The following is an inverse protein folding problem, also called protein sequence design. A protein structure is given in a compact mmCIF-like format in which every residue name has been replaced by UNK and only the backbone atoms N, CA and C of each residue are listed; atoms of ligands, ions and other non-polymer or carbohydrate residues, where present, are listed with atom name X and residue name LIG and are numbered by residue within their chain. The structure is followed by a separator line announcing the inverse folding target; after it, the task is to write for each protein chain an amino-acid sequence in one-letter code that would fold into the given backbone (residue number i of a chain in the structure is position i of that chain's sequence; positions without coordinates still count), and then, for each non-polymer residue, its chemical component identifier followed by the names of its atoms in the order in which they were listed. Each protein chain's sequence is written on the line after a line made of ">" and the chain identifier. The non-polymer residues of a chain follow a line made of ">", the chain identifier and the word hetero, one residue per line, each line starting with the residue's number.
data_IF_502541131524
#
_entry.id   IF_502541131524
#
_cell.length_a   1.000
_cell.length_b   1.000
_cell.length_c   1.000
_cell.angle_alpha   90.00
_cell.angle_beta   90.00
_cell.angle_gamma   90.00
#
_symmetry.space_group_name_H-M   'P 1'
#
loop_
_entity.id
_entity.type
_entity.pdbx_description
1 polymer ?
#
# COMPACT_ATOMS: atom_id res chain seq x y z
N UNK A 1 3.21 2.81 39.69
CA UNK A 1 2.58 2.32 38.74
C UNK A 1 2.89 1.92 36.81
N UNK A 2 3.06 3.21 36.16
CA UNK A 2 3.62 2.64 34.91
C UNK A 2 4.98 2.32 34.65
N UNK A 3 5.95 2.86 35.86
CA UNK A 3 7.12 3.00 35.90
C UNK A 3 7.69 2.03 36.56
N UNK A 4 6.51 1.11 37.88
CA UNK A 4 6.94 -0.32 38.36
C UNK A 4 6.76 -1.21 37.11
N UNK A 5 5.44 -1.29 36.30
CA UNK A 5 5.59 -2.19 35.17
C UNK A 5 6.53 -1.81 34.54
N UNK A 6 6.90 -0.98 33.90
CA UNK A 6 8.94 -0.46 33.07
C UNK A 6 10.13 -1.23 34.13
N UNK A 7 9.82 -1.12 35.09
CA UNK A 7 11.38 -1.35 35.54
C UNK A 7 10.97 -3.13 36.06
N UNK A 8 10.17 -3.57 36.08
CA UNK A 8 9.57 -4.83 36.80
C UNK A 8 9.87 -5.69 35.52
N UNK A 9 10.32 -5.33 34.53
CA UNK A 9 10.52 -6.30 32.98
C UNK A 9 11.83 -6.11 33.12
N UNK A 10 12.67 -5.28 34.02
CA UNK A 10 14.40 -5.75 33.65
C UNK A 10 14.82 -6.02 35.01
N UNK A 11 15.61 -7.01 35.08
CA UNK A 11 16.58 -7.95 36.41
C UNK A 11 17.43 -7.52 36.16
N UNK A 12 18.01 -6.83 35.11
CA UNK A 12 19.74 -6.01 34.74
C UNK A 12 19.23 -4.86 34.53
N UNK A 13 20.04 -3.53 34.40
CA UNK A 13 20.68 -3.10 34.38
C UNK A 13 22.10 -2.79 34.63
N UNK A 14 22.67 -2.89 33.45
CA UNK A 14 24.13 -2.49 33.45
C UNK A 14 24.68 -0.96 33.03
N UNK A 15 24.66 -0.36 33.84
CA UNK A 15 25.60 0.51 33.79
C UNK A 15 26.79 0.75 33.50
N UNK A 16 27.58 1.47 32.86
CA UNK A 16 29.27 1.51 33.32
C UNK A 16 29.53 1.82 34.61
N UNK A 17 28.69 2.40 35.73
CA UNK A 17 29.21 2.92 37.33
C UNK A 17 28.01 2.07 38.05
N UNK A 18 27.90 0.91 38.98
CA UNK A 18 26.87 0.34 39.88
C UNK A 18 25.95 1.96 40.61
N UNK A 19 24.97 1.94 40.69
CA UNK A 19 23.78 2.46 41.50
C UNK A 19 22.51 2.08 42.10
N UNK A 20 22.11 2.11 43.02
CA UNK A 20 21.54 1.89 43.88
C UNK A 20 19.74 2.52 43.40
N UNK A 21 18.71 2.27 42.96
CA UNK A 21 17.44 2.33 42.56
C UNK A 21 16.86 2.63 43.70
N UNK A 22 16.25 3.82 43.94
CA UNK A 22 15.38 4.51 44.67
C UNK A 22 13.86 4.64 44.30
N UNK A 23 13.00 3.99 45.27
CA UNK A 23 11.58 3.87 44.55
C UNK A 23 10.83 5.11 44.42
N UNK A 24 11.13 5.94 44.06
CA UNK A 24 10.41 7.45 44.85
C UNK A 24 10.11 8.03 43.45
N UNK A 25 9.75 7.43 41.72
CA UNK A 25 9.95 8.21 40.85
C UNK A 25 8.60 7.67 40.26
N UNK A 26 7.40 8.19 40.97
CA UNK A 26 5.53 8.20 40.34
C UNK A 26 5.34 9.23 39.91
N UNK A 27 6.16 9.97 39.48
CA UNK A 27 5.85 11.35 39.22
C UNK A 27 5.99 11.68 37.77
N UNK A 28 7.26 10.77 37.51
CA UNK A 28 8.10 11.48 36.13
C UNK A 28 7.52 11.20 35.19
N UNK A 29 7.52 11.95 33.78
CA UNK A 29 7.02 11.80 32.62
C UNK A 29 7.93 11.31 31.62
N UNK A 30 7.92 9.69 31.81
CA UNK A 30 8.25 8.75 30.68
C UNK A 30 9.89 8.78 31.22
N UNK A 31 10.40 7.32 31.57
CA UNK A 31 11.95 7.12 31.64
C UNK A 31 12.41 7.33 30.35
N UNK A 32 12.01 7.07 29.57
CA UNK A 32 12.37 6.80 28.31
C UNK A 32 11.64 8.32 26.99
N UNK A 33 11.58 9.14 27.65
CA UNK A 33 10.79 9.97 26.49
C UNK A 33 11.97 10.45 25.36
N UNK A 34 11.63 9.56 24.55
CA UNK A 34 12.58 9.98 23.11
C UNK A 34 13.05 11.01 22.94
N UNK A 35 12.91 12.05 23.38
CA UNK A 35 13.09 13.53 23.30
C UNK A 35 14.52 13.64 24.85
N UNK A 36 15.37 14.08 24.19
CA UNK A 36 16.30 14.77 25.37
C UNK A 36 15.52 16.07 25.95
N UNK A 37 14.47 15.78 26.55
CA UNK A 37 14.16 16.99 27.43
C UNK A 37 15.22 17.55 28.78
N UNK A 38 15.60 18.26 28.56
CA UNK A 38 16.00 18.83 30.03
C UNK A 38 15.34 18.16 31.43
N UNK A 39 16.06 17.53 31.59
CA UNK A 39 15.34 16.86 33.20
C UNK A 39 14.96 15.61 33.23
N UNK A 40 15.08 14.78 31.56
CA UNK A 40 14.77 13.16 31.46
C UNK A 40 15.24 12.53 32.45
N UNK A 41 14.55 11.61 33.31
CA UNK A 41 15.21 10.50 34.24
C UNK A 41 16.40 9.92 33.33
N UNK A 42 16.40 9.58 32.32
CA UNK A 42 17.80 9.69 31.41
C UNK A 42 18.94 10.27 31.73
N UNK A 43 18.80 11.46 31.39
CA UNK A 43 19.54 12.86 31.87
C UNK A 43 20.13 12.63 32.97
N UNK A 44 18.99 12.48 34.25
CA UNK A 44 19.78 12.57 35.62
C UNK A 44 20.35 11.13 36.03
N UNK A 45 20.17 10.21 35.36
CA UNK A 45 20.83 8.82 35.36
C UNK A 45 22.85 8.77 35.21
N UNK A 46 22.48 9.91 33.97
CA UNK A 46 23.52 9.83 33.17
C UNK A 46 24.83 10.94 33.35
N UNK A 47 23.81 12.04 34.25
CA UNK A 47 24.49 13.30 34.40
C UNK A 47 24.83 13.77 33.41
N UNK A 48 24.36 13.55 31.89
CA UNK A 48 24.59 14.13 30.72
C UNK A 48 25.67 13.70 29.85
N UNK A 49 26.25 12.40 30.50
CA UNK A 49 27.51 12.02 29.90
C UNK A 49 27.45 10.71 29.32
N UNK A 50 25.96 10.31 29.16
CA UNK A 50 25.65 9.09 27.93
C UNK A 50 24.72 9.37 26.92
N UNK A 51 25.07 9.43 25.91
CA UNK A 51 24.29 9.56 24.37
C UNK A 51 23.26 8.27 24.21
N UNK A 52 23.76 7.36 24.68
CA UNK A 52 23.56 6.38 24.14
C UNK A 52 22.94 5.36 25.09
N UNK A 53 21.34 4.70 25.07
CA UNK A 53 21.16 3.26 25.73
C UNK A 53 20.12 2.39 24.86
N UNK A 54 20.04 0.90 25.43
CA UNK A 54 19.77 0.11 24.87
C UNK A 54 18.79 -0.85 25.09
N UNK A 55 18.07 -1.35 24.93
CA UNK A 55 16.77 -2.15 25.22
C UNK A 55 17.03 -3.65 24.69
N UNK A 56 17.24 -4.73 25.68
CA UNK A 56 17.32 -5.81 25.45
C UNK A 56 16.04 -6.65 26.08
N UNK A 57 15.02 -6.96 25.42
CA UNK A 57 13.55 -7.85 25.87
C UNK A 57 13.57 -8.85 25.51
N UNK A 58 13.60 -9.44 26.51
CA UNK A 58 13.49 -11.37 26.54
C UNK A 58 12.52 -11.72 26.90
N UNK A 59 11.78 -12.88 26.52
CA UNK A 59 10.54 -13.64 27.45
C UNK A 59 10.82 -13.98 28.51
N UNK A 60 9.78 -14.23 29.36
CA UNK A 60 9.87 -14.04 31.14
C UNK A 60 11.02 -15.53 30.98
N UNK A 61 11.92 -15.58 31.88
CA UNK A 61 12.97 -16.62 32.24
C UNK A 61 12.44 -18.27 32.31
N UNK A 62 11.18 -18.42 32.56
CA UNK A 62 10.48 -20.04 32.05
C UNK A 62 11.22 -20.59 31.04
N UNK A 63 11.27 -19.79 29.81
CA UNK A 63 11.41 -20.42 28.35
C UNK A 63 12.84 -20.34 28.32
N UNK A 64 13.59 -19.56 28.75
CA UNK A 64 15.14 -19.49 27.85
C UNK A 64 16.27 -19.02 29.03
N UNK A 65 16.08 -18.81 30.06
CA UNK A 65 16.62 -18.44 31.47
C UNK A 65 17.54 -17.03 31.19
N UNK A 66 17.13 -16.28 30.14
CA UNK A 66 17.93 -15.10 29.28
C UNK A 66 16.69 -13.66 30.41
N UNK A 67 17.59 -12.88 31.30
CA UNK A 67 16.94 -11.84 31.69
C UNK A 67 16.75 -10.83 30.91
N UNK A 68 15.70 -9.80 30.68
CA UNK A 68 15.76 -8.65 30.21
C UNK A 68 16.54 -7.42 30.81
N UNK A 69 17.65 -7.17 29.87
CA UNK A 69 18.63 -5.84 29.81
C UNK A 69 18.53 -4.47 29.58
N UNK A 70 18.59 -3.33 30.26
CA UNK A 70 18.79 -2.26 30.18
C UNK A 70 19.96 -1.73 29.89
N UNK A 71 20.79 -1.38 28.92
CA UNK A 71 22.18 -1.25 28.89
C UNK A 71 22.13 0.65 28.95
N UNK A 72 22.93 1.10 29.47
CA UNK A 72 23.23 2.44 29.77
C UNK A 72 24.40 3.17 29.46
N UNK A 73 24.43 3.94 28.60
CA UNK A 73 26.07 4.45 28.60
C UNK A 73 26.51 3.46 27.57
N UNK A 74 26.02 2.77 26.76
CA UNK A 74 26.47 1.75 25.71
C UNK A 74 25.70 0.99 24.69
N UNK A 75 26.17 -0.08 24.07
CA UNK A 75 25.45 -1.06 23.19
C UNK A 75 26.39 -1.94 23.82
N UNK A 76 25.77 -3.50 23.48
CA UNK A 76 25.81 -4.90 24.07
C UNK A 76 26.77 -5.23 22.51
N UNK A 77 28.09 -5.43 22.97
CA UNK A 77 29.00 -5.71 21.89
C UNK A 77 28.60 -6.56 20.88
N UNK A 78 27.66 -7.68 21.15
CA UNK A 78 27.14 -9.09 20.57
C UNK A 78 26.45 -8.43 19.55
N UNK A 79 25.76 -7.15 19.32
CA UNK A 79 24.74 -6.46 18.50
C UNK A 79 25.43 -4.97 17.82
N UNK A 80 26.76 -4.92 18.23
CA UNK A 80 27.57 -3.75 17.73
C UNK A 80 27.52 -3.46 16.20
N UNK A 81 28.00 -5.00 15.79
CA UNK A 81 28.03 -4.91 14.07
C UNK A 81 26.72 -5.35 13.13
N UNK A 82 25.43 -5.59 13.93
CA UNK A 82 24.58 -6.33 13.34
C UNK A 82 23.38 -4.81 13.64
N UNK A 83 23.61 -3.70 14.29
CA UNK A 83 22.66 -2.57 14.26
C UNK A 83 22.53 -1.68 12.96
N UNK A 84 21.33 -1.58 12.53
CA UNK A 84 20.84 -0.54 11.53
C UNK A 84 20.38 0.60 12.21
N UNK A 85 21.36 1.59 11.71
CA UNK A 85 20.22 3.02 12.08
C UNK A 85 19.72 3.69 11.78
N UNK A 86 19.14 4.60 12.20
CA UNK A 86 17.91 5.67 11.25
C UNK A 86 17.55 6.71 12.10
N UNK A 87 17.03 7.89 11.44
CA UNK A 87 16.90 8.94 11.94
C UNK A 87 15.22 8.81 12.65
N UNK A 88 15.26 9.77 13.70
CA UNK A 88 14.30 9.73 14.37
C UNK A 88 13.39 11.09 13.49
N UNK A 89 12.40 11.31 13.35
CA UNK A 89 11.35 12.06 13.02
C UNK A 89 11.06 12.56 13.77
N UNK A 90 11.17 14.25 13.93
CA UNK A 90 10.93 15.40 14.94
C UNK A 90 9.71 16.55 14.37
N UNK A 91 8.05 15.71 14.84
CA UNK A 91 7.61 16.42 14.24
C UNK A 91 6.53 17.33 15.28
N UNK A 92 7.53 18.28 16.24
CA UNK A 92 7.30 19.05 17.07
C UNK A 92 6.89 19.07 18.26
N UNK A 93 5.78 17.56 18.46
CA UNK A 93 4.63 17.29 19.68
C UNK A 93 5.22 15.90 19.81
N UNK A 94 5.73 15.06 18.99
CA UNK A 94 5.78 13.50 18.99
C UNK A 94 7.24 13.17 18.81
N UNK A 95 7.88 12.67 20.10
CA UNK A 95 9.31 12.61 19.79
C UNK A 95 9.40 10.93 19.88
N UNK A 96 10.36 10.33 19.26
CA UNK A 96 11.19 8.58 19.51
C UNK A 96 10.04 8.06 17.68
N UNK A 97 9.83 9.03 17.18
CA UNK A 97 9.06 8.00 15.60
C UNK A 97 10.46 8.00 15.16
N UNK A 98 9.85 6.73 13.76
CA UNK A 98 10.95 6.81 13.30
C UNK A 98 10.37 5.93 11.69
N UNK A 99 10.77 6.01 10.78
CA UNK A 99 10.10 5.44 9.08
C UNK A 99 10.33 4.16 9.15
N UNK A 100 9.77 3.04 9.13
CA UNK A 100 9.76 1.99 8.15
C UNK A 100 8.99 1.76 6.76
N UNK A 101 9.65 0.77 6.36
CA UNK A 101 9.65 0.55 4.95
C UNK A 101 9.26 -0.97 4.79
N UNK A 102 8.41 -0.79 3.45
CA UNK A 102 7.88 -2.39 2.70
C UNK A 102 7.44 -3.44 3.89
N UNK A 103 6.54 -2.69 5.10
CA UNK A 103 5.89 -4.08 5.81
C UNK A 103 5.18 -4.52 5.49
N UNK A 104 5.32 -6.01 5.50
CA UNK A 104 5.04 -7.31 4.73
C UNK A 104 4.31 -8.12 5.70
N UNK A 105 3.19 -9.19 5.20
CA UNK A 105 2.83 -10.57 6.21
C UNK A 105 3.09 -11.37 5.10
N UNK A 106 3.23 -12.89 5.44
CA UNK A 106 2.90 -13.44 3.83
C UNK A 106 3.64 -13.12 2.61
N UNK A 107 4.36 -12.51 2.78
CA UNK A 107 4.34 -11.74 1.34
C UNK A 107 3.62 -10.89 0.93
N UNK A 108 2.97 -10.06 1.06
CA UNK A 108 1.98 -9.09 1.03
C UNK A 108 2.14 -7.58 1.67
N UNK A 109 2.22 -6.73 0.63
CA UNK A 109 2.25 -5.47 1.60
C UNK A 109 1.37 -5.40 2.48
N UNK A 110 1.57 -4.99 3.62
CA UNK A 110 0.33 -4.18 4.71
C UNK A 110 -0.74 -3.06 3.95
N UNK A 111 0.15 -1.94 3.32
CA UNK A 111 -0.31 -1.14 2.89
C UNK A 111 0.19 -0.94 1.66
N UNK A 112 -0.50 -1.50 0.27
CA UNK A 112 -0.18 -1.04 -0.90
C UNK A 112 0.31 -0.44 -2.19
N UNK A 113 -0.45 1.12 -1.51
CA UNK A 113 -0.27 2.39 -1.72
C UNK A 113 0.74 3.21 -1.22
N UNK A 114 1.75 2.57 -0.45
CA UNK A 114 2.46 3.40 0.78
C UNK A 114 3.67 2.44 0.77
N UNK A 115 5.30 2.96 0.88
CA UNK A 115 6.47 1.89 0.91
C UNK A 115 6.43 2.71 2.23
N UNK A 116 5.94 3.59 2.93
CA UNK A 116 6.86 3.94 4.24
C UNK A 116 5.78 4.38 5.11
N UNK A 117 5.87 4.13 6.72
CA UNK A 117 4.77 4.37 7.56
C UNK A 117 5.65 4.86 9.19
N UNK A 118 5.12 5.54 9.75
CA UNK A 118 5.61 6.29 10.67
C UNK A 118 5.55 4.99 11.77
N UNK A 119 6.51 4.71 12.82
CA UNK A 119 6.36 3.63 13.74
C UNK A 119 6.71 4.75 14.85
N UNK A 120 6.54 3.90 15.89
CA UNK A 120 6.82 4.54 17.14
C UNK A 120 7.32 3.07 17.91
N UNK A 121 8.40 3.29 18.77
CA UNK A 121 8.82 2.30 20.47
C UNK A 121 8.17 3.10 21.27
N UNK A 122 6.96 1.61 21.84
CA UNK A 122 6.65 2.32 23.25
C UNK A 122 6.50 1.22 24.37
N UNK A 123 7.69 1.70 25.21
CA UNK A 123 7.45 0.14 26.36
C UNK A 123 6.47 0.18 27.03
N UNK A 124 5.21 1.21 27.02
CA UNK A 124 4.28 1.27 28.14
C UNK A 124 3.50 0.49 27.60
N UNK A 125 3.15 0.20 26.11
CA UNK A 125 2.22 -0.48 25.77
C UNK A 125 3.13 -2.18 25.76
N UNK A 126 2.10 -3.18 25.99
CA UNK A 126 2.35 -4.47 25.83
C UNK A 126 2.23 -5.39 24.49
N UNK A 127 1.42 -4.21 23.57
CA UNK A 127 1.06 -5.10 22.51
C UNK A 127 1.32 -4.25 21.15
N UNK A 128 1.49 -4.78 19.81
CA UNK A 128 1.80 -4.10 18.53
C UNK A 128 0.10 -3.44 18.29
N UNK A 129 0.19 -2.36 17.87
CA UNK A 129 -1.10 -1.69 17.89
C UNK A 129 -0.66 -1.08 16.13
N UNK A 130 -1.51 -1.13 15.37
CA UNK A 130 -1.67 -0.93 13.56
C UNK A 130 -2.67 -0.16 13.31
N UNK A 131 -2.47 0.64 12.33
CA UNK A 131 -3.66 1.38 11.82
C UNK A 131 -4.86 0.07 11.57
N UNK A 132 -5.98 0.39 11.38
CA UNK A 132 -7.09 -0.40 10.88
C UNK A 132 -7.13 -1.36 9.59
N UNK A 133 -6.16 -0.59 8.52
CA UNK A 133 -6.65 -1.23 7.10
C UNK A 133 -5.54 -2.68 7.38
N UNK A 134 -4.07 -1.97 7.90
CA UNK A 134 -3.40 -2.99 7.83
C UNK A 134 -3.38 -4.21 9.26
N UNK A 135 -4.46 -3.85 10.45
CA UNK A 135 -4.26 -4.35 11.14
C UNK A 135 -5.54 -5.48 10.40
N UNK A 136 -6.24 -5.50 9.38
CA UNK A 136 -7.44 -5.91 8.57
C UNK A 136 -6.16 -7.27 7.68
N UNK A 137 -5.49 -6.53 7.10
CA UNK A 137 -4.65 -7.25 6.13
C UNK A 137 -4.21 -8.46 7.34
N UNK A 138 -3.36 -8.17 7.91
CA UNK A 138 -2.93 -9.15 8.90
C UNK A 138 -3.98 -10.08 9.54
N UNK A 139 -5.04 -9.84 9.53
CA UNK A 139 -6.05 -10.96 9.94
C UNK A 139 -6.54 -11.46 8.47
N UNK A 140 -6.33 -11.34 7.76
CA UNK A 140 -7.03 -11.44 6.25
C UNK A 140 -6.12 -12.83 6.14
N UNK A 141 -4.52 -12.65 6.15
CA UNK A 141 -3.61 -13.26 5.51
C UNK A 141 -3.32 -14.48 6.90
N UNK A 142 -3.49 -14.30 7.97
CA UNK A 142 -2.88 -14.82 9.08
C UNK A 142 -4.00 -16.13 9.57
N UNK A 143 -3.55 -17.04 10.19
CA UNK A 143 -4.36 -17.77 10.51
C UNK A 143 -5.76 -17.40 11.93
N UNK A 144 -6.43 -16.15 11.62
CA UNK A 144 -6.56 -15.79 13.04
C UNK A 144 -8.53 -15.44 12.96
N UNK A 145 -8.80 -15.33 14.07
CA UNK A 145 -10.42 -15.59 14.47
C UNK A 145 -10.33 -13.87 15.16
N UNK A 146 -11.06 -13.22 14.54
CA UNK A 146 -11.07 -10.99 15.42
C UNK A 146 -12.72 -11.44 15.77
N UNK A 147 -12.69 -11.01 17.08
CA UNK A 147 -14.12 -10.78 17.17
C UNK A 147 -14.16 -9.13 17.06
N UNK A 148 -15.36 -8.74 16.45
CA UNK A 148 -15.39 -7.74 15.70
C UNK A 148 -15.13 -6.14 16.56
N UNK A 149 -13.95 -5.67 16.52
CA UNK A 149 -13.28 -4.75 17.27
C UNK A 149 -12.80 -4.84 18.40
N UNK A 150 -12.06 -6.20 18.66
CA UNK A 150 -11.48 -6.54 19.89
C UNK A 150 -10.00 -6.81 19.82
N UNK A 151 -10.59 -8.53 20.00
CA UNK A 151 -9.79 -9.38 20.20
C UNK A 151 -9.16 -10.90 18.95
N UNK A 152 -8.40 -10.66 18.83
CA UNK A 152 -7.52 -11.96 17.68
C UNK A 152 -7.36 -13.34 18.61
N UNK A 153 -7.98 -14.07 18.46
CA UNK A 153 -7.45 -15.82 18.95
C UNK A 153 -6.82 -16.61 17.29
N UNK A 154 -5.79 -17.06 18.00
CA UNK A 154 -5.50 -18.31 17.20
C UNK A 154 -6.45 -19.05 16.58
N UNK A 155 -6.88 -19.40 15.48
CA UNK A 155 -7.94 -20.02 14.73
C UNK A 155 -7.75 -21.82 14.93
N UNK A 156 -8.83 -22.20 16.13
CA UNK A 156 -8.33 -23.79 15.93
C UNK A 156 -7.98 -24.51 14.89
N UNK A 157 -6.82 -25.29 14.68
CA UNK A 157 -5.88 -25.60 13.41
C UNK A 157 -4.64 -26.36 13.70
N UNK A 158 -4.34 -26.49 12.23
CA UNK A 158 -2.64 -27.27 11.72
C UNK A 158 -1.74 -26.07 11.86
N UNK A 159 -2.31 -24.92 11.98
CA UNK A 159 -0.91 -24.14 12.40
C UNK A 159 -0.43 -24.11 13.62
N UNK A 160 0.94 -24.81 14.07
CA UNK A 160 1.59 -24.65 15.27
C UNK A 160 1.96 -22.99 15.09
N UNK A 161 2.15 -22.46 14.35
CA UNK A 161 3.08 -21.41 14.17
C UNK A 161 2.38 -19.99 13.59
N UNK A 162 2.48 -18.56 14.11
CA UNK A 162 1.82 -17.81 12.92
C UNK A 162 3.34 -17.25 12.13
N UNK A 163 2.89 -16.36 11.01
CA UNK A 163 3.87 -15.57 10.02
C UNK A 163 4.74 -14.33 10.49
N UNK A 164 5.59 -14.02 9.71
CA UNK A 164 6.40 -12.66 10.26
C UNK A 164 5.88 -11.96 9.94
N UNK A 165 5.71 -10.98 10.27
CA UNK A 165 5.81 -9.58 9.93
C UNK A 165 7.05 -9.10 9.56
N UNK A 166 7.56 -8.67 8.38
CA UNK A 166 8.53 -8.31 8.14
C UNK A 166 8.50 -6.63 7.42
N UNK A 167 9.65 -6.15 8.11
CA UNK A 167 9.77 -4.28 7.43
C UNK A 167 11.34 -4.52 7.42
N UNK A 168 11.64 -2.89 6.93
CA UNK A 168 12.86 -2.41 6.58
C UNK A 168 13.11 -1.12 7.37
N UNK A 169 14.20 -0.59 7.13
CA UNK A 169 14.57 0.79 7.96
C UNK A 169 14.55 1.85 6.88
N UNK A 170 14.83 1.25 5.92
CA UNK A 170 15.22 1.86 4.54
C UNK A 170 14.92 1.32 3.00
N UNK A 171 14.32 1.96 2.17
CA UNK A 171 13.93 1.55 0.82
C UNK A 171 14.21 -0.23 0.51
N UNK A 172 16.27 0.50 0.47
CA UNK A 172 16.68 -0.70 -0.02
C UNK A 172 17.61 -1.73 1.10
N UNK A 173 17.05 -1.49 2.40
CA UNK A 173 17.66 -1.87 3.92
C UNK A 173 17.71 -3.38 3.79
N UNK A 174 18.32 -3.57 5.37
CA UNK A 174 18.18 -5.27 5.73
C UNK A 174 16.56 -5.48 6.15
N UNK A 175 16.24 -6.56 5.83
CA UNK A 175 15.18 -6.89 6.25
C UNK A 175 15.08 -6.96 7.62
N UNK A 176 14.03 -6.69 8.71
CA UNK A 176 13.72 -6.70 10.12
C UNK A 176 12.18 -7.90 10.28
N UNK A 177 12.22 -8.63 10.92
CA UNK A 177 11.22 -9.76 11.24
C UNK A 177 10.82 -9.46 12.98
N UNK A 178 9.68 -9.73 12.98
CA UNK A 178 8.24 -10.10 13.65
C UNK A 178 8.16 -11.33 13.69
N UNK A 179 8.39 -12.23 14.79
CA UNK A 179 7.26 -13.38 14.88
C UNK A 179 6.00 -12.84 15.59
N UNK A 180 4.85 -13.32 14.87
CA UNK A 180 3.34 -13.14 15.36
C UNK A 180 3.09 -14.19 16.64
N UNK A 181 3.59 -15.19 16.70
CA UNK A 181 3.85 -15.90 18.15
C UNK A 181 4.08 -15.35 19.16
N UNK A 182 4.96 -14.38 19.04
CA UNK A 182 5.53 -13.90 20.44
C UNK A 182 4.97 -13.06 21.47
N UNK A 183 3.59 -12.92 20.02
CA UNK A 183 2.20 -11.85 20.16
C UNK A 183 1.24 -12.78 21.26
N UNK A 184 1.56 -13.87 21.46
CA UNK A 184 0.72 -15.01 21.43
C UNK A 184 0.83 -14.81 23.10
N UNK A 185 -0.11 -14.33 23.53
CA UNK A 185 -0.62 -14.51 25.13
C UNK A 185 -0.92 -15.95 25.76
N UNK A 186 0.31 -16.41 26.54
CA UNK A 186 -0.02 -17.24 27.86
C UNK A 186 -1.43 -17.16 28.38
N UNK A 187 -2.35 -17.80 27.87
CA UNK A 187 -3.64 -18.00 28.33
C UNK A 187 -3.47 -18.65 30.23
N UNK A 188 -3.13 -18.05 31.44
CA UNK A 188 -3.08 -18.56 32.72
C UNK A 188 -4.56 -19.24 33.21
N UNK A 189 -4.17 -20.38 33.22
CA UNK A 189 -5.30 -21.31 33.56
C UNK A 189 -6.26 -20.90 34.68
N UNK A 190 -6.00 -19.89 35.63
CA UNK A 190 -6.70 -18.48 36.53
C UNK A 190 -8.15 -18.51 36.37
N UNK A 191 -8.26 -17.77 34.35
CA UNK A 191 -9.17 -17.20 34.40
C UNK A 191 -10.58 -18.03 34.09
N UNK A 192 -10.44 -19.50 34.14
CA UNK A 192 -11.82 -20.55 33.61
C UNK A 192 -12.83 -20.18 34.44
N UNK A 193 -12.83 -19.32 36.07
CA UNK A 193 -13.88 -19.77 36.49
C UNK A 193 -15.72 -19.01 36.39
N UNK A 194 -15.71 -17.73 35.33
CA UNK A 194 -16.48 -17.21 35.21
C UNK A 194 -16.77 -16.97 34.13
N UNK A 195 -16.81 -18.01 32.90
CA UNK A 195 -17.45 -17.54 31.70
C UNK A 195 -17.63 -19.81 31.58
N UNK A 196 -18.82 -19.97 31.57
CA UNK A 196 -19.57 -21.17 31.61
C UNK A 196 -19.58 -21.37 29.87
N UNK A 197 -18.56 -21.38 29.31
CA UNK A 197 -18.19 -21.70 27.51
C UNK A 197 -17.36 -22.79 27.35
N UNK A 198 -17.29 -24.14 27.58
CA UNK A 198 -16.93 -24.74 27.20
C UNK A 198 -16.10 -24.97 25.59
N UNK A 199 -16.40 -23.79 24.97
CA UNK A 199 -16.11 -23.84 23.58
C UNK A 199 -14.74 -22.89 23.30
N UNK A 200 -14.50 -22.52 24.57
CA UNK A 200 -13.23 -21.46 24.78
C UNK A 200 -12.09 -21.40 25.30
N UNK A 201 -11.90 -22.66 26.14
CA UNK A 201 -11.11 -22.94 27.19
C UNK A 201 -9.44 -23.40 26.58
N UNK A 202 -9.14 -22.99 25.17
CA UNK A 202 -7.82 -23.15 24.66
C UNK A 202 -7.25 -22.33 23.79
N UNK A 203 -8.26 -20.94 23.50
CA UNK A 203 -8.03 -20.06 22.26
C UNK A 203 -7.03 -19.03 22.68
N UNK A 204 -5.66 -19.32 22.71
CA UNK A 204 -4.51 -18.28 22.28
C UNK A 204 -4.56 -17.09 22.14
N UNK A 205 -4.97 -16.09 22.48
CA UNK A 205 -5.06 -14.49 22.64
C UNK A 205 -4.00 -14.02 21.89
N UNK A 206 -4.22 -13.00 20.88
CA UNK A 206 -3.18 -12.23 20.17
C UNK A 206 -2.89 -10.86 20.60
N UNK A 207 -1.98 -10.51 21.50
CA UNK A 207 -1.22 -8.91 21.91
C UNK A 207 -1.29 -7.85 20.33
N UNK A 208 -2.43 -7.75 19.59
CA UNK A 208 -2.49 -7.24 18.48
C UNK A 208 -3.83 -6.11 18.80
N UNK A 209 -3.75 -4.64 18.63
CA UNK A 209 -4.73 -3.95 19.03
C UNK A 209 -4.58 -3.17 17.60
N UNK A 210 -5.95 -2.74 17.48
CA UNK A 210 -6.85 -2.25 16.17
C UNK A 210 -6.49 -1.24 16.53
N UNK A 211 -5.60 0.28 15.96
CA UNK A 211 -5.65 1.41 15.80
C UNK A 211 -6.94 2.31 15.33
N UNK A 212 -6.37 3.26 15.08
CA UNK A 212 -7.51 4.00 14.51
C UNK A 212 -7.71 3.78 12.36
N UNK A 213 -8.45 4.21 12.08
CA UNK A 213 -8.46 4.47 10.38
C UNK A 213 -7.36 5.41 10.02
N UNK A 214 -6.49 4.68 9.01
CA UNK A 214 -5.77 5.24 8.02
C UNK A 214 -6.51 6.42 7.03
N UNK A 215 -8.19 6.06 7.24
CA UNK A 215 -9.04 6.62 6.28
C UNK A 215 -9.92 7.72 6.65
N UNK A 216 -10.46 8.80 6.62
CA UNK A 216 -11.32 9.61 6.94
C UNK A 216 -12.76 8.65 6.19
N UNK A 217 -13.62 9.65 6.77
CA UNK A 217 -14.96 8.97 5.92
C UNK A 217 -15.42 9.78 4.55
N UNK A 218 -14.28 9.96 4.00
CA UNK A 218 -14.91 10.13 2.63
C UNK A 218 -13.56 9.15 1.68
N UNK A 219 -13.22 8.52 2.65
CA UNK A 219 -11.69 7.40 2.02
C UNK A 219 -10.30 8.36 1.51
N UNK A 220 -10.21 9.58 2.16
CA UNK A 220 -8.78 10.21 2.35
C UNK A 220 -7.90 10.10 3.12
N UNK A 221 -6.74 9.74 2.88
CA UNK A 221 -5.90 9.67 4.21
C UNK A 221 -6.08 10.67 5.35
N UNK A 222 -5.91 9.89 6.28
CA UNK A 222 -5.81 11.19 7.81
C UNK A 222 -4.63 11.50 7.64
N UNK A 223 -4.30 13.01 8.13
CA UNK A 223 -2.90 13.21 8.40
C UNK A 223 -2.99 14.17 9.67
N UNK A 224 -2.23 13.86 10.79
CA UNK A 224 -0.53 13.07 10.37
C UNK A 224 -1.11 11.51 10.60
N UNK A 225 -0.17 10.67 9.91
CA UNK A 225 -0.79 9.40 9.78
C UNK A 225 -0.67 8.49 11.52
N UNK A 226 -1.30 7.66 11.47
CA UNK A 226 -1.40 7.25 12.94
C UNK A 226 -0.19 6.25 13.04
N UNK A 227 0.87 6.27 13.85
CA UNK A 227 2.40 5.81 13.97
C UNK A 227 2.00 3.96 14.35
N UNK A 228 2.87 3.04 13.62
CA UNK A 228 2.46 1.47 14.15
C UNK A 228 3.24 1.44 15.84
N UNK A 229 2.52 1.45 16.88
CA UNK A 229 2.96 1.23 18.00
C UNK A 229 3.73 -0.45 18.18
N UNK A 230 4.88 -0.16 18.21
CA UNK A 230 5.92 -1.57 18.65
C UNK A 230 5.69 -1.34 19.88
N UNK A 231 5.23 -2.07 20.65
CA UNK A 231 4.94 -2.62 22.68
C UNK A 231 5.98 -3.75 22.49
N UNK A 232 6.13 -3.73 23.82
CA UNK A 232 6.91 -4.28 24.47
C UNK A 232 7.64 -5.84 24.02
N UNK A 233 5.91 -6.94 23.96
CA UNK A 233 5.84 -8.12 22.86
C UNK A 233 7.24 -8.09 21.30
N UNK A 234 6.81 -7.33 20.78
CA UNK A 234 7.27 -7.07 19.34
C UNK A 234 8.29 -6.90 19.72
N UNK A 235 8.96 -5.83 20.82
CA UNK A 235 10.36 -5.60 20.58
C UNK A 235 11.08 -6.28 21.28
N UNK A 236 10.43 -8.01 21.98
CA UNK A 236 11.51 -9.10 22.00
C UNK A 236 12.19 -9.40 20.96
N UNK A 237 12.22 -9.37 19.95
CA UNK A 237 12.71 -9.81 18.80
C UNK A 237 14.06 -9.07 18.03
N UNK A 238 13.51 -7.64 18.71
CA UNK A 238 14.49 -6.69 18.02
C UNK A 238 15.58 -6.38 19.48
N UNK A 239 16.61 -6.53 19.04
CA UNK A 239 17.63 -5.66 20.19
C UNK A 239 17.70 -3.31 19.52
N UNK A 240 17.24 -3.06 20.43
CA UNK A 240 16.87 -1.19 20.24
C UNK A 240 18.06 -0.52 20.46
N UNK A 241 18.46 0.27 20.26
CA UNK A 241 19.41 1.50 20.48
C UNK A 241 19.25 2.82 20.22
N UNK A 242 19.15 3.53 21.34
CA UNK A 242 18.93 4.84 21.20
C UNK A 242 19.61 5.45 21.40
N UNK A 243 20.49 6.57 20.51
CA UNK A 243 21.38 7.22 20.33
C UNK A 243 20.93 8.76 20.45
N UNK A 244 20.91 9.40 21.39
CA UNK A 244 20.00 10.98 21.91
C UNK A 244 20.63 11.84 21.08
N UNK A 245 21.86 11.50 21.09
CA UNK A 245 23.13 13.07 21.09
C UNK A 245 22.92 13.22 19.36
N UNK A 246 22.86 11.95 18.39
CA UNK A 246 22.28 12.13 16.98
C UNK A 246 21.11 11.87 16.70
N UNK A 247 20.15 11.93 17.38
CA UNK A 247 18.99 12.11 17.15
C UNK A 247 18.23 10.65 16.50
N UNK A 248 18.82 9.46 16.71
CA UNK A 248 18.92 8.46 15.98
C UNK A 248 18.29 7.21 16.92
N UNK A 249 17.96 5.88 16.03
CA UNK A 249 17.50 4.52 16.70
C UNK A 249 18.19 3.77 16.08
N UNK A 250 19.16 2.68 16.45
CA UNK A 250 19.69 1.26 15.68
C UNK A 250 18.73 0.62 16.81
N UNK A 251 18.68 -0.78 15.23
CA UNK A 251 17.87 -1.32 15.13
C UNK A 251 18.70 -3.00 14.84
N UNK A 252 18.94 -3.80 15.78
CA UNK A 252 19.54 -5.11 15.40
C UNK A 252 18.06 -6.39 15.36
N UNK A 253 18.06 -7.33 14.64
CA UNK A 253 17.18 -8.28 14.30
C UNK A 253 18.02 -9.59 15.83
N UNK A 254 17.20 -10.28 16.44
CA UNK A 254 17.66 -11.27 17.25
C UNK A 254 17.23 -12.82 16.83
N UNK A 255 16.33 -12.69 16.05
CA UNK A 255 16.10 -13.58 15.25
C UNK A 255 17.28 -14.33 14.49
N UNK A 256 17.54 -15.41 13.94
CA UNK A 256 18.34 -15.58 12.96
C UNK A 256 17.60 -15.55 11.43
N UNK A 257 18.36 -15.29 10.49
CA UNK A 257 18.14 -15.07 9.25
C UNK A 257 17.60 -15.96 8.63
N UNK A 258 16.71 -16.91 9.17
CA UNK A 258 15.65 -17.63 8.18
C UNK A 258 14.62 -17.09 7.56
N UNK A 259 14.69 -17.33 6.02
CA UNK A 259 14.00 -17.28 4.92
C UNK A 259 12.76 -17.03 5.96
N UNK A 260 12.03 -15.91 5.57
CA UNK A 260 10.25 -15.61 6.26
C UNK A 260 9.33 -17.11 5.61
N UNK A 261 9.09 -18.01 5.49
CA UNK A 261 7.87 -19.63 5.38
C UNK A 261 6.58 -18.89 5.28
N UNK A 262 6.04 -18.68 4.08
CA UNK A 262 4.60 -18.47 3.87
C UNK A 262 3.92 -19.24 4.36
N UNK A 263 4.16 -20.64 4.59
CA UNK A 263 3.46 -21.78 4.77
C UNK A 263 2.28 -21.73 6.01
N UNK A 264 2.31 -20.92 6.78
CA UNK A 264 1.45 -20.54 7.83
C UNK A 264 0.58 -19.55 7.11
N UNK A 265 0.78 -19.26 6.08
CA UNK A 265 -0.56 -18.13 5.45
C UNK A 265 -1.76 -18.54 4.95
N UNK A 266 -2.72 -18.27 4.75
CA UNK A 266 -3.95 -18.36 4.02
C UNK A 266 -3.36 -18.58 2.54
N UNK A 267 -3.90 -19.44 2.03
CA UNK A 267 -3.61 -19.78 0.65
C UNK A 267 -4.53 -18.30 -0.36
N UNK A 268 -3.83 -17.85 -1.44
CA UNK A 268 -4.44 -16.83 -2.03
C UNK A 268 -5.73 -17.58 -2.82
N UNK A 269 -6.63 -16.39 -2.91
CA UNK A 269 -7.60 -17.13 -3.73
C UNK A 269 -8.11 -16.98 -5.41
N UNK A 270 -7.72 -17.40 -6.13
CA UNK A 270 -7.67 -17.42 -7.16
C UNK A 270 -8.59 -16.93 -8.25
N UNK A 271 -8.85 -16.00 -8.87
CA UNK A 271 -9.48 -14.69 -9.95
C UNK A 271 -10.17 -15.65 -10.66
N UNK A 272 -11.34 -15.18 -11.06
CA UNK A 272 -11.86 -16.15 -12.73
C UNK A 272 -12.50 -14.69 -13.47
N UNK A 273 -11.80 -15.04 -14.88
CA UNK A 273 -12.52 -14.07 -16.13
C UNK A 273 -12.06 -12.70 -15.72
N UNK A 274 -12.33 -12.06 -16.03
CA UNK A 274 -11.87 -10.00 -15.53
C UNK A 274 -11.94 -9.72 -14.36
N UNK A 275 -11.63 -10.42 -13.02
CA UNK A 275 -11.85 -10.15 -12.00
C UNK A 275 -11.00 -9.98 -11.45
N UNK A 276 -10.45 -8.21 -10.76
CA UNK A 276 -9.31 -7.96 -9.54
C UNK A 276 -8.85 -8.39 -8.67
N UNK A 277 -7.78 -8.93 -8.36
CA UNK A 277 -7.01 -9.73 -7.16
C UNK A 277 -7.19 -8.32 -6.47
N UNK A 278 -7.56 -8.49 -4.82
CA UNK A 278 -7.44 -7.48 -4.02
C UNK A 278 -6.64 -8.10 -2.89
N UNK A 279 -5.39 -8.54 -2.98
CA UNK A 279 -4.51 -8.83 -1.81
C UNK A 279 -5.01 -8.30 -0.66
N UNK A 280 -5.27 -6.73 -0.04
CA UNK A 280 -5.24 -6.78 1.35
C UNK A 280 -6.50 -7.41 1.74
N UNK A 281 -7.58 -7.49 1.39
CA UNK A 281 -8.70 -8.65 1.76
C UNK A 281 -8.23 -10.11 1.18
N UNK A 282 -8.04 -10.40 0.35
CA UNK A 282 -7.87 -12.07 0.04
C UNK A 282 -8.70 -12.15 -0.80
N UNK A 283 -9.54 -11.04 -1.63
CA UNK A 283 -10.81 -11.45 -2.28
C UNK A 283 -10.55 -11.31 -3.65
N UNK A 284 -11.36 -11.78 -4.62
CA UNK A 284 -11.61 -11.39 -5.85
C UNK A 284 -12.70 -10.09 -6.31
N UNK A 285 -12.24 -9.13 -6.51
CA UNK A 285 -13.18 -8.10 -7.40
C UNK A 285 -13.78 -7.71 -8.16
N UNK A 286 -15.65 -8.01 -8.59
CA UNK A 286 -15.85 -8.13 -9.64
C UNK A 286 -15.46 -6.60 -10.73
N UNK A 287 -15.02 -6.85 -12.14
CA UNK A 287 -14.94 -5.83 -12.52
C UNK A 287 -15.98 -4.32 -12.94
N UNK A 288 -15.58 -3.06 -12.93
CA UNK A 288 -16.65 -2.21 -12.70
C UNK A 288 -17.65 -2.25 -14.01
N UNK A 289 -18.03 -3.13 -14.56
CA UNK A 289 -18.83 -3.40 -15.93
C UNK A 289 -19.95 -2.07 -15.93
N UNK A 290 -20.61 -1.80 -14.95
CA UNK A 290 -21.56 -1.11 -14.52
C UNK A 290 -21.05 0.58 -14.86
N UNK A 291 -20.00 0.63 -15.13
CA UNK A 291 -19.33 2.48 -15.21
C UNK A 291 -19.21 2.25 -17.09
N UNK A 292 -19.63 1.09 -17.74
CA UNK A 292 -19.61 1.27 -19.37
C UNK A 292 -21.43 0.92 -19.28
N UNK A 293 -22.04 2.22 -20.15
CA UNK A 293 -23.50 1.74 -20.12
C UNK A 293 -23.89 0.68 -21.06
N UNK A 294 -23.46 0.17 -22.08
CA UNK A 294 -23.59 -1.31 -22.76
C UNK A 294 -22.96 -2.34 -21.79
N UNK A 295 -22.55 -2.41 -21.15
CA UNK A 295 -21.61 -3.69 -20.53
C UNK A 295 -22.32 -3.93 -19.43
N UNK A 296 -22.43 -5.07 -19.21
CA UNK A 296 -23.22 -6.36 -18.17
C UNK A 296 -22.29 -7.38 -17.30
N UNK A 297 -22.34 -7.40 -16.18
CA UNK A 297 -21.44 -8.32 -15.39
C UNK A 297 -22.02 -9.74 -15.65
N UNK A 298 -21.02 -10.55 -15.99
CA UNK A 298 -21.54 -12.09 -16.64
C UNK A 298 -21.41 -12.98 -15.25
N UNK A 299 -22.15 -13.20 -14.17
CA UNK A 299 -21.74 -13.80 -12.95
C UNK A 299 -21.24 -15.13 -12.98
N UNK A 300 -21.35 -15.87 -14.03
CA UNK A 300 -20.73 -17.15 -14.27
C UNK A 300 -19.18 -17.38 -14.38
N UNK A 301 -18.89 -16.57 -15.66
CA UNK A 301 -17.58 -16.22 -16.38
C UNK A 301 -16.94 -15.29 -15.80
N UNK A 302 -17.42 -14.29 -15.12
CA UNK A 302 -17.10 -12.59 -14.08
C UNK A 302 -16.45 -11.90 -15.21
N UNK A 303 -16.88 -11.74 -16.36
CA UNK A 303 -16.50 -11.18 -18.13
C UNK A 303 -17.67 -10.14 -18.10
N UNK A 304 -16.66 -8.86 -18.31
CA UNK A 304 -17.85 -7.93 -19.23
C UNK A 304 -18.26 -8.29 -20.31
N UNK A 305 -19.84 -8.24 -19.96
CA UNK A 305 -20.11 -9.05 -21.51
C UNK A 305 -21.47 -7.24 -22.14
N UNK A 306 -21.97 -7.53 -23.58
CA UNK A 306 -22.52 -6.32 -24.03
C UNK A 306 -24.18 -6.84 -23.60
N UNK A 307 -24.58 -5.85 -23.51
CA UNK A 307 -26.11 -6.57 -22.94
C UNK A 307 -27.10 -6.86 -24.02
N UNK A 308 -27.41 -7.97 -24.41
CA UNK A 308 -28.42 -9.01 -25.01
C UNK A 308 -28.95 -7.95 -26.43
N UNK A 309 -29.66 -6.93 -25.88
CA UNK A 309 -30.26 -5.76 -26.76
C UNK A 309 -29.36 -4.67 -27.24
N UNK A 310 -28.01 -4.78 -26.64
CA UNK A 310 -27.09 -4.04 -27.88
C UNK A 310 -27.09 -4.26 -28.94
N UNK A 311 -26.68 -5.34 -29.07
CA UNK A 311 -26.55 -6.07 -30.90
C UNK A 311 -28.32 -6.00 -31.44
N UNK A 312 -29.13 -5.84 -31.09
CA UNK A 312 -30.67 -5.66 -31.79
C UNK A 312 -30.44 -4.05 -31.91
N UNK A 313 -30.34 -3.19 -31.11
CA UNK A 313 -30.08 -1.59 -30.97
C UNK A 313 -29.32 -0.91 -31.71
N UNK A 314 -27.67 -1.73 -32.11
CA UNK A 314 -26.89 -1.45 -33.32
C UNK A 314 -27.32 -1.86 -34.64
N UNK A 315 -28.04 -3.06 -34.55
CA UNK A 315 -28.90 -3.72 -35.97
C UNK A 315 -29.66 -2.78 -36.43
N UNK A 316 -30.81 -2.42 -35.48
CA UNK A 316 -31.81 -1.15 -36.06
C UNK A 316 -31.13 0.35 -36.38
N UNK A 317 -30.12 0.81 -35.77
CA UNK A 317 -29.28 1.82 -36.19
C UNK A 317 -28.72 1.98 -37.20
N UNK A 318 -28.15 0.82 -37.79
CA UNK A 318 -27.09 0.30 -39.11
C UNK A 318 -28.32 0.33 -39.96
N UNK A 319 -29.73 -0.16 -39.97
CA UNK A 319 -30.86 -0.37 -40.89
C UNK A 319 -31.45 1.34 -41.02
N UNK A 320 -31.26 2.26 -39.54
CA UNK A 320 -32.06 3.17 -40.14
C UNK A 320 -30.99 4.23 -40.56
N UNK A 321 -30.06 4.21 -40.88
CA UNK A 321 -28.46 5.18 -41.31
C UNK A 321 -28.71 4.16 -43.20
N UNK A 322 -29.03 3.49 -43.56
CA UNK A 322 -29.56 2.42 -44.57
C UNK A 322 -30.51 3.03 -45.36
N UNK A 323 -31.75 3.47 -45.03
CA UNK A 323 -33.06 3.81 -44.76
C UNK A 323 -32.92 5.56 -45.28
N UNK A 324 -32.20 5.94 -44.49
CA UNK A 324 -31.91 7.34 -44.81
C UNK A 324 -30.91 7.75 -46.11
N UNK A 325 -29.86 6.80 -45.98
CA UNK A 325 -28.95 7.15 -47.44
C UNK A 325 -29.62 6.49 -48.53
N UNK A 326 -30.64 5.29 -48.50
CA UNK A 326 -31.35 5.30 -49.78
C UNK A 326 -32.35 6.17 -49.60
N UNK A 327 -32.92 7.04 -48.89
CA UNK A 327 -33.76 7.90 -49.18
C UNK A 327 -33.15 9.62 -49.62
N UNK A 328 -32.24 9.93 -49.50
CA UNK A 328 -31.20 10.62 -49.81
C UNK A 328 -31.02 10.87 -51.31
N UNK A 329 -31.04 9.22 -51.64
CA UNK A 329 -29.84 9.13 -53.14
C UNK A 329 -31.22 8.89 -53.84
N UNK A 330 -32.58 8.41 -53.57
CA UNK A 330 -33.91 8.84 -54.30
C UNK A 330 -34.42 10.21 -54.29
N UNK A 331 -33.90 11.07 -53.36
CA UNK A 331 -34.41 12.48 -53.60
C UNK A 331 -33.39 13.12 -54.69
N UNK A 332 -32.30 12.63 -54.15
CA UNK A 332 -31.02 13.67 -55.69
C UNK A 332 -31.28 12.93 -56.58
N UNK A 333 -31.76 11.85 -57.10
CA UNK A 333 -31.90 11.15 -58.56
C UNK A 333 -33.05 11.72 -58.75
N UNK A 334 -33.86 11.94 -58.40
CA UNK A 334 -35.56 12.74 -58.59
C UNK A 334 -35.24 14.40 -58.88
N UNK A 335 -34.57 14.77 -58.12
CA UNK A 335 -34.30 16.27 -57.92
C UNK A 335 -33.19 16.43 -59.25
N UNK A 336 -32.24 15.42 -59.78
CA UNK A 336 -31.20 15.84 -60.52
C UNK A 336 -32.41 15.19 -62.06
N UNK A 337 -32.84 14.84 -62.14
CA UNK A 337 -34.15 14.44 -63.32
C UNK A 337 -34.75 15.51 -64.01
N UNK A 338 -35.43 16.42 -62.85
CA UNK A 338 -36.78 17.36 -62.79
C UNK A 338 -35.19 18.43 -63.05
N UNK A 339 -34.52 18.85 -63.18
CA UNK A 339 -33.33 19.82 -63.20
C UNK A 339 -33.18 19.64 -64.50
N UNK A 340 -32.26 18.28 -64.84
CA UNK A 340 -32.09 18.12 -66.76
C UNK A 340 -32.96 18.59 -67.00
N UNK A 341 -34.47 17.89 -67.32
CA UNK A 341 -36.05 18.07 -67.86
C UNK A 341 -36.23 19.83 -67.65
N UNK A 342 -35.50 20.50 -66.68
CA UNK A 342 -35.86 21.78 -67.07
C UNK A 342 -34.67 22.62 -67.69
N UNK A 343 -33.48 22.17 -67.46
CA UNK A 343 -33.03 22.80 -68.65
C UNK A 343 -32.54 22.76 -70.11
N UNK A 344 -33.60 21.31 -70.81
CA UNK A 344 -33.68 20.86 -71.80
C UNK A 344 -34.60 21.68 -73.02
N UNK A 345 -35.69 22.69 -72.14
CA UNK A 345 -36.10 23.63 -73.36
C UNK A 345 -35.75 24.44 -74.17
N UNK A 346 -34.01 24.82 -73.63
CA UNK A 346 -33.53 26.11 -74.59
C UNK A 346 -32.27 25.84 -75.56
N UNK A 347 -32.37 24.27 -76.06
CA UNK A 347 -31.74 24.24 -77.33
C UNK A 347 -32.21 23.73 -78.38
N UNK A 348 -33.38 23.44 -78.41
CA UNK A 348 -34.38 23.83 -79.54
C UNK A 348 -34.45 25.23 -80.34
N UNK A 349 -34.03 26.37 -79.62
CA UNK A 349 -34.03 27.14 -80.86
C UNK A 349 -32.50 27.90 -81.09
N UNK A 350 -31.70 27.11 -81.11
CA UNK A 350 -30.53 27.68 -81.03
C UNK A 350 -29.89 26.89 -82.79
N UNK A 351 -30.40 25.88 -83.68
CA UNK A 351 -30.55 25.35 -84.67
C UNK A 351 -30.67 25.82 -85.80
N UNK A 352 -31.62 27.22 -85.40
CA UNK A 352 -32.08 27.94 -87.11
C UNK A 352 -31.45 28.75 -87.27
N UNK A 353 -30.21 29.38 -86.52
CA UNK A 353 -28.91 29.81 -87.62
C UNK A 353 -27.70 29.53 -87.81
N UNK A 354 -27.01 29.42 -88.74
CA UNK A 354 -25.76 29.89 -89.08
C UNK A 354 -24.64 28.31 -89.05
N UNK A 355 -25.07 28.28 -90.01
CA UNK A 355 -23.41 27.70 -91.13
C UNK A 355 -22.38 28.62 -91.26
N UNK A 356 -21.46 27.90 -90.71
CA UNK A 356 -19.80 28.59 -91.47
C UNK A 356 -18.46 28.34 -90.94
N UNK A 357 -18.36 27.08 -91.20
CA UNK A 357 -16.59 27.42 -91.48
C UNK A 357 -15.70 27.46 -90.34
N UNK A 358 -14.83 26.62 -89.69
CA UNK A 358 -13.35 26.25 -89.33
C UNK A 358 -12.81 25.10 -89.45
N UNK A 359 -11.64 25.05 -90.00
CA UNK A 359 -11.23 24.16 -90.38
C UNK A 359 -10.36 23.33 -89.85
N UNK A 360 -9.53 21.92 -90.08
CA UNK A 360 -9.02 20.84 -89.29
C UNK A 360 -7.76 21.29 -88.64
N UNK A 361 -7.70 21.04 -87.45
CA UNK A 361 -6.39 21.30 -86.71
C UNK A 361 -5.91 19.55 -86.25
N UNK A 362 -4.91 19.40 -86.68
CA UNK A 362 -3.80 18.10 -86.46
C UNK A 362 -3.86 17.79 -85.32
N UNK A 363 -3.79 16.55 -84.78
CA UNK A 363 -3.54 15.42 -83.80
C UNK A 363 -2.31 16.17 -83.23
N UNK A 364 -1.97 16.08 -81.51
CA UNK A 364 -1.26 14.85 -81.12
C UNK A 364 -1.78 14.19 -79.57
N UNK A 365 -1.46 12.85 -79.71
CA UNK A 365 -0.49 12.43 -78.58
C UNK A 365 -0.32 12.88 -77.46
N UNK A 366 -0.69 11.86 -76.63
CA UNK A 366 0.29 11.36 -75.39
C UNK A 366 -0.71 10.50 -74.30
N UNK A 367 -0.12 9.32 -74.26
CA UNK A 367 -0.07 8.75 -72.71
C UNK A 367 -1.33 8.52 -71.73
N UNK A 368 -1.34 7.01 -71.51
CA UNK A 368 -1.18 5.98 -70.27
C UNK A 368 -0.43 6.69 -69.23
N UNK A 369 -1.47 6.08 -68.09
CA UNK A 369 -1.09 5.98 -66.60
C UNK A 369 -2.31 5.49 -65.93
N UNK A 370 -1.97 4.21 -66.41
CA UNK A 370 -1.61 3.28 -64.89
C UNK A 370 -2.54 3.37 -63.91
N UNK A 371 -3.03 2.42 -63.59
CA UNK A 371 -3.93 1.61 -62.50
C UNK A 371 -3.08 2.43 -61.01
N UNK A 372 -3.86 2.31 -60.13
CA UNK A 372 -3.19 1.72 -58.74
C UNK A 372 -4.46 1.61 -57.72
N UNK A 373 -4.13 0.46 -57.12
CA UNK A 373 -5.04 -0.72 -56.55
C UNK A 373 -5.13 0.37 -54.63
N UNK A 374 -6.00 0.44 -53.96
CA UNK A 374 -5.70 1.31 -52.47
C UNK A 374 -5.28 0.02 -51.86
N UNK A 375 -3.79 -0.20 -51.42
CA UNK A 375 -3.41 -1.20 -50.73
C UNK A 375 -4.03 -0.87 -49.35
N UNK A 376 -3.61 -2.31 -48.51
CA UNK A 376 -4.00 -3.00 -47.00
C UNK A 376 -3.87 -1.45 -45.94
N UNK A 377 -4.08 -1.46 -45.19
CA UNK A 377 -3.98 -0.34 -43.88
C UNK A 377 -3.58 -1.83 -42.86
N UNK A 378 -1.98 -1.68 -42.74
CA UNK A 378 -1.81 -2.71 -41.65
C UNK A 378 -1.25 -2.10 -40.66
N UNK A 379 -2.24 -2.85 -39.34
CA UNK A 379 -1.37 -2.40 -37.92
C UNK A 379 -0.09 -2.77 -37.64
N UNK A 380 0.13 -1.77 -37.23
CA UNK A 380 1.65 -1.86 -36.58
C UNK A 380 1.58 -0.99 -35.33
N UNK A 381 1.72 -1.94 -33.65
CA UNK A 381 1.83 -1.17 -32.36
C UNK A 381 3.67 -0.37 -32.33
N UNK A 382 3.22 0.56 -31.62
CA UNK A 382 4.64 0.99 -31.13
C UNK A 382 4.82 2.72 -30.29
N UNK A 383 4.58 2.54 -29.10
CA UNK A 383 4.35 3.72 -28.67
C UNK A 383 5.55 4.72 -28.59
N UNK A 384 5.41 5.87 -28.61
CA UNK A 384 5.72 7.09 -27.60
C UNK A 384 5.18 7.83 -26.95
N UNK A 385 5.10 8.11 -25.80
CA UNK A 385 4.92 9.02 -24.94
C UNK A 385 5.60 10.34 -24.66
N UNK A 386 5.49 11.46 -25.33
CA UNK A 386 6.10 12.43 -25.24
C UNK A 386 5.43 13.52 -23.98
N UNK A 387 6.16 13.43 -22.92
CA UNK A 387 5.60 14.34 -21.78
C UNK A 387 5.63 16.01 -22.40
N UNK A 388 4.35 16.45 -22.22
CA UNK A 388 4.13 17.72 -22.41
C UNK A 388 5.18 18.79 -21.62
N UNK A 389 5.25 19.93 -21.85
CA UNK A 389 5.90 20.82 -20.90
C UNK A 389 5.41 21.06 -19.35
N UNK A 390 6.60 21.22 -18.41
CA UNK A 390 5.98 21.61 -16.93
C UNK A 390 6.05 23.14 -16.80
N UNK A 391 4.96 23.74 -16.74
CA UNK A 391 4.57 25.05 -15.90
C UNK A 391 5.46 25.17 -14.83
N UNK A 392 6.38 26.53 -14.46
CA UNK A 392 7.33 26.67 -13.91
C UNK A 392 6.78 28.14 -13.09
N UNK A 393 6.81 27.43 -11.88
CA UNK A 393 6.06 28.73 -10.74
C UNK A 393 7.27 29.14 -10.23
N UNK A 394 7.53 30.75 -9.72
CA UNK A 394 8.55 31.22 -9.63
C UNK A 394 9.33 31.28 -8.21
N UNK A 395 10.55 31.03 -7.35
CA UNK A 395 11.22 31.74 -6.34
C UNK A 395 11.40 30.65 -4.98
N UNK A 396 12.83 30.39 -5.01
CA UNK A 396 13.64 29.90 -4.05
C UNK A 396 14.92 30.37 -4.20
N UNK A 397 15.81 30.91 -3.58
CA UNK A 397 17.54 31.65 -4.60
C UNK A 397 18.21 30.38 -3.68
N UNK A 398 19.13 30.25 -4.78
CA UNK A 398 20.51 29.13 -4.39
C UNK A 398 21.28 29.45 -3.05
N UNK A 399 21.79 28.37 -2.87
CA UNK A 399 22.63 28.19 -1.54
C UNK A 399 23.65 27.37 -2.05
N UNK A 400 24.96 28.48 -1.90
CA UNK A 400 25.96 27.71 -2.02
C UNK A 400 26.58 26.35 -1.04
N UNK A 401 27.03 25.64 -1.73
CA UNK A 401 27.74 24.55 -1.23
C UNK A 401 29.25 25.06 -0.93
N UNK A 402 30.34 24.83 -0.16
CA UNK A 402 31.71 24.19 -0.24
C UNK A 402 31.65 22.96 0.06
N UNK A 403 33.34 22.85 -0.94
CA UNK A 403 33.79 21.60 -1.12
C UNK A 403 34.65 21.65 0.02
N UNK A 404 34.43 20.40 0.38
CA UNK A 404 35.59 19.30 0.94
C UNK A 404 35.55 17.68 0.68
#
# INVERSE_FOLDING_TARGET
>A
NKMDFFLSNFEKIHTGNTWPIDHTMDQAPGFLGAAPVAGSVFQAITGGNASVFALDLNPPLEVNNLPSELHVGGIDPKYEDHLTWTGIQQDGNTTGQFIIHDLRVCGVQLDPNRTAWPALIDTSSACLTLPKEMFDVIVTWAPLTCLVGKECYLSAGRFPRLPHLTFKLTDKGKTFQLDLSDLLLEETDNVTSLRNDKTWSQKRRLCMIQGPSMLDQNGHLVNPLAPINIGIRALRHLYVAFNVEDGRIGIASKLSDGSPTNVQCKEKVPCKGMQSYASSTNMCEDPKCHEYFLLRLNDETKTCEFEPGFHAIAALFVLMFVIVEFSLNYIHEELSKRVQNALMPIEDERDANDTKDIPPVSRQGTEMGVFSQPSEVGMDEGGNVELGPSVAVPGVPAIDGPAL
#
